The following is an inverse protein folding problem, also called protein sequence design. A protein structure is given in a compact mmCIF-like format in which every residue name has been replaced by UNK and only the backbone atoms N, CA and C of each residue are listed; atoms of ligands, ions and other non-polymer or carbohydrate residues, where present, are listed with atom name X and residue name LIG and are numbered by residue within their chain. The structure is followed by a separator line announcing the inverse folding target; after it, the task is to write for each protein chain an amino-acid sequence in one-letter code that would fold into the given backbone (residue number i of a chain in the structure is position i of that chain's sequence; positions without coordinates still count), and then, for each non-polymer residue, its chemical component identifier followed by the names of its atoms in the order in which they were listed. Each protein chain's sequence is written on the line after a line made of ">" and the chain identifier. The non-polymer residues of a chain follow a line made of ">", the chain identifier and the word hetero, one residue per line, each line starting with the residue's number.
data_IF_813508159416
#
_entry.id   IF_813508159416
#
_cell.length_a   1.000
_cell.length_b   1.000
_cell.length_c   1.000
_cell.angle_alpha   90.00
_cell.angle_beta   90.00
_cell.angle_gamma   90.00
#
_symmetry.space_group_name_H-M   'P 1'
#
loop_
_entity.id
_entity.type
_entity.pdbx_description
1 polymer ?
#
# COMPACT_ATOMS: atom_id res chain seq x y z
N UNK A 1 19.40 12.39 24.40
CA UNK A 1 19.57 13.69 25.61
C UNK A 1 18.40 15.35 25.04
N UNK A 2 19.62 15.24 24.15
CA UNK A 2 19.02 16.88 23.83
C UNK A 2 17.92 17.32 23.35
N UNK A 3 17.19 17.17 22.95
CA UNK A 3 15.61 16.84 22.48
C UNK A 3 14.73 16.85 23.60
N UNK A 4 14.44 16.34 24.73
CA UNK A 4 13.60 16.13 26.12
C UNK A 4 13.76 17.15 26.72
N UNK A 5 15.61 18.10 26.77
CA UNK A 5 15.64 18.83 27.49
C UNK A 5 15.34 20.51 26.62
N UNK A 6 15.43 19.84 24.94
CA UNK A 6 15.07 21.25 24.70
C UNK A 6 13.70 21.43 24.71
N UNK A 7 12.85 20.46 24.91
CA UNK A 7 11.50 20.95 25.82
C UNK A 7 11.08 20.74 27.07
N UNK A 8 12.04 21.47 27.80
CA UNK A 8 12.11 21.68 29.36
C UNK A 8 12.25 20.64 30.04
N UNK A 9 12.16 19.41 29.95
CA UNK A 9 12.67 17.77 30.82
C UNK A 9 14.01 17.80 30.81
N UNK A 10 13.80 16.82 32.08
CA UNK A 10 15.24 16.57 33.10
C UNK A 10 15.83 15.46 31.75
N UNK A 11 15.12 14.92 31.06
CA UNK A 11 15.53 13.65 29.84
C UNK A 11 14.45 12.87 29.58
N UNK A 12 15.24 12.18 28.98
CA UNK A 12 13.54 10.92 28.22
C UNK A 12 13.06 10.67 29.23
N UNK A 13 13.18 10.12 29.93
CA UNK A 13 12.11 9.40 31.01
C UNK A 13 10.98 10.07 31.40
N UNK A 14 11.55 11.17 31.68
CA UNK A 14 10.67 12.60 32.55
C UNK A 14 9.93 13.01 31.13
N UNK A 15 10.40 13.22 30.58
CA UNK A 15 9.34 13.49 28.91
C UNK A 15 8.14 12.13 28.28
N UNK A 16 8.50 11.07 28.65
CA UNK A 16 8.20 9.65 29.03
C UNK A 16 6.91 9.76 29.57
N UNK A 17 7.11 10.21 30.58
CA UNK A 17 6.16 10.00 32.20
C UNK A 17 5.04 11.22 31.72
N UNK A 18 5.79 12.49 31.48
CA UNK A 18 4.99 13.56 31.45
C UNK A 18 3.70 13.41 29.94
N UNK A 19 4.22 13.05 28.79
CA UNK A 19 3.28 12.62 28.08
C UNK A 19 2.01 11.52 28.07
N UNK A 20 3.07 10.35 28.95
CA UNK A 20 2.01 8.84 29.56
C UNK A 20 0.73 9.46 30.51
N UNK A 21 0.96 10.75 31.49
CA UNK A 21 0.75 11.77 32.41
C UNK A 21 -0.67 12.84 31.77
N UNK A 22 -0.01 13.32 30.54
CA UNK A 22 -1.01 14.11 29.66
C UNK A 22 -2.13 13.38 29.11
N UNK A 23 -1.66 11.93 28.31
CA UNK A 23 -2.78 11.29 27.78
C UNK A 23 -3.61 10.51 28.80
N UNK A 24 -3.35 10.25 30.18
CA UNK A 24 -3.81 9.70 31.35
C UNK A 24 -5.02 11.27 31.49
N UNK A 25 -4.82 12.19 31.43
CA UNK A 25 -5.57 13.64 32.16
C UNK A 25 -6.03 13.56 31.05
N UNK A 26 -6.73 13.14 29.92
CA UNK A 26 -8.00 13.18 29.27
C UNK A 26 -8.70 13.07 29.82
N UNK A 27 -9.73 13.82 30.04
CA UNK A 27 -11.01 13.43 30.37
C UNK A 27 -11.65 12.22 29.46
N UNK A 28 -11.16 11.07 30.16
CA UNK A 28 -12.32 9.96 29.51
C UNK A 28 -13.41 10.21 29.09
N UNK A 29 -14.31 10.45 28.24
CA UNK A 29 -15.46 10.15 27.81
C UNK A 29 -15.54 8.66 28.28
N UNK A 30 -16.98 8.00 28.66
CA UNK A 30 -16.87 6.81 28.63
C UNK A 30 -17.32 5.90 27.58
N UNK A 31 -17.08 7.05 25.73
CA UNK A 31 -17.40 5.74 24.93
C UNK A 31 -16.03 5.46 24.25
N UNK A 32 -16.14 3.87 24.40
CA UNK A 32 -15.03 3.13 23.76
C UNK A 32 -14.73 3.48 22.63
N UNK A 33 -13.13 3.70 22.14
CA UNK A 33 -13.05 3.77 21.01
C UNK A 33 -12.65 2.28 19.97
N UNK A 34 -13.50 2.65 18.61
CA UNK A 34 -14.25 1.48 17.91
C UNK A 34 -12.81 1.32 16.63
N UNK A 35 -12.42 2.80 16.18
CA UNK A 35 -11.61 2.63 15.31
C UNK A 35 -10.62 4.12 15.70
N UNK A 36 -9.22 3.73 15.96
CA UNK A 36 -8.25 5.21 16.06
C UNK A 36 -8.53 6.13 17.15
N UNK A 37 -9.33 7.10 16.39
CA UNK A 37 -10.10 8.14 16.83
C UNK A 37 -11.29 8.08 17.37
N UNK A 38 -12.26 7.84 16.41
CA UNK A 38 -13.05 7.60 16.19
C UNK A 38 -14.24 6.63 17.55
N UNK A 39 -14.82 7.06 18.48
CA UNK A 39 -15.49 6.76 19.08
C UNK A 39 -16.71 6.11 19.19
N UNK A 40 -17.20 5.05 19.64
CA UNK A 40 -18.49 4.68 19.75
C UNK A 40 -19.98 5.15 19.47
N UNK A 41 -19.89 6.60 20.20
CA UNK A 41 -21.02 7.63 20.45
C UNK A 41 -20.45 8.72 19.25
N UNK A 42 -19.59 9.36 18.49
CA UNK A 42 -19.56 9.93 17.13
C UNK A 42 -20.93 10.05 16.78
N UNK A 43 -21.21 11.33 16.11
CA UNK A 43 -22.43 11.45 15.14
C UNK A 43 -21.56 10.92 13.73
N UNK A 44 -22.43 10.38 13.44
CA UNK A 44 -22.31 9.91 11.25
C UNK A 44 -21.19 10.97 11.03
N UNK A 45 -21.59 11.95 10.95
CA UNK A 45 -20.64 12.73 10.46
C UNK A 45 -19.62 13.45 10.77
N UNK A 46 -19.26 13.00 12.08
CA UNK A 46 -18.11 13.32 13.25
C UNK A 46 -17.42 12.31 12.48
N UNK A 47 -18.20 10.55 12.43
CA UNK A 47 -17.15 9.63 12.30
C UNK A 47 -16.61 9.84 10.19
N UNK A 48 -17.77 10.53 9.87
CA UNK A 48 -17.06 10.67 8.43
C UNK A 48 -15.62 11.79 8.36
N UNK A 49 -15.77 13.13 8.82
CA UNK A 49 -15.12 13.89 8.61
C UNK A 49 -13.62 13.41 9.68
N UNK A 50 -13.19 12.46 10.71
CA UNK A 50 -12.34 11.91 11.01
C UNK A 50 -11.32 11.23 10.51
N UNK A 51 -12.52 10.31 9.47
CA UNK A 51 -11.90 9.02 8.47
C UNK A 51 -11.02 10.10 7.44
N UNK A 52 -11.89 10.86 6.75
CA UNK A 52 -11.57 11.87 5.56
C UNK A 52 -9.78 12.32 6.36
N UNK A 53 -9.64 13.06 7.02
CA UNK A 53 -8.92 13.42 7.94
C UNK A 53 -7.60 12.75 8.44
N UNK A 54 -7.96 11.55 8.54
CA UNK A 54 -7.20 9.90 8.25
C UNK A 54 -6.23 9.82 7.27
N UNK A 55 -7.19 9.15 6.96
CA UNK A 55 -7.04 8.48 5.41
C UNK A 55 -6.04 9.95 4.56
N UNK A 56 -6.59 11.23 4.89
CA UNK A 56 -5.79 12.28 3.88
C UNK A 56 -4.00 12.38 4.32
N UNK A 57 -4.05 12.08 5.38
CA UNK A 57 -2.84 11.68 6.47
C UNK A 57 -1.68 11.05 6.09
N UNK A 58 -2.87 9.43 6.03
CA UNK A 58 -2.44 8.35 5.79
C UNK A 58 -1.33 8.77 4.11
N UNK A 59 -1.97 9.29 3.31
CA UNK A 59 -1.84 9.18 2.03
C UNK A 59 -0.55 10.36 1.48
N UNK A 60 -0.95 11.69 2.18
CA UNK A 60 0.64 12.13 2.26
C UNK A 60 1.81 12.02 3.12
N UNK A 61 1.46 11.35 4.51
CA UNK A 61 3.07 10.21 4.83
C UNK A 61 3.37 9.85 3.53
N UNK A 62 2.65 9.15 3.48
CA UNK A 62 2.96 7.79 2.10
C UNK A 62 3.35 8.29 1.27
N UNK A 63 3.07 9.41 0.38
CA UNK A 63 3.78 9.75 -0.32
C UNK A 63 4.94 10.48 -0.09
N UNK A 64 5.51 11.36 0.75
CA UNK A 64 6.33 11.81 1.51
C UNK A 64 7.28 10.74 1.78
N UNK A 65 7.08 9.40 2.08
CA UNK A 65 8.10 8.53 2.29
C UNK A 65 9.17 7.52 1.37
N UNK A 66 8.15 8.00 0.22
CA UNK A 66 8.68 7.75 -1.36
C UNK A 66 9.55 8.80 -2.09
N UNK A 67 10.77 8.54 -2.38
CA UNK A 67 11.34 9.73 -3.03
C UNK A 67 11.14 9.20 -4.67
N UNK A 68 10.85 10.44 -5.26
CA UNK A 68 10.84 10.43 -6.82
C UNK A 68 11.81 9.64 -7.45
N UNK A 69 12.71 9.40 -7.34
CA UNK A 69 13.48 8.47 -7.84
C UNK A 69 12.86 7.32 -7.55
N UNK A 70 12.91 6.72 -6.44
CA UNK A 70 12.07 5.68 -6.21
C UNK A 70 10.70 5.03 -6.45
N UNK A 71 10.26 6.63 -7.20
CA UNK A 71 8.72 5.84 -8.08
C UNK A 71 9.43 5.89 -9.27
N UNK A 72 10.18 6.28 -10.02
CA UNK A 72 10.55 6.58 -11.36
C UNK A 72 10.82 5.30 -11.58
N UNK A 73 11.98 4.58 -10.68
CA UNK A 73 12.56 3.04 -10.51
C UNK A 73 11.50 2.29 -10.72
N UNK A 74 10.26 2.35 -9.57
CA UNK A 74 9.22 1.54 -9.85
C UNK A 74 8.60 1.42 -11.59
N UNK A 75 7.99 2.31 -11.91
CA UNK A 75 7.18 2.76 -13.09
C UNK A 75 8.48 2.31 -14.36
N UNK A 76 9.22 2.64 -14.13
CA UNK A 76 10.45 1.72 -15.27
C UNK A 76 10.56 0.11 -15.24
N UNK A 77 10.66 -0.18 -13.90
CA UNK A 77 10.02 -2.20 -13.72
C UNK A 77 8.96 -2.35 -14.20
N UNK A 78 7.95 -1.65 -13.81
CA UNK A 78 6.34 -2.08 -14.26
C UNK A 78 6.41 -2.13 -16.03
N UNK A 79 6.72 -0.93 -16.48
CA UNK A 79 6.97 -1.29 -18.42
C UNK A 79 7.97 -1.84 -18.66
N UNK A 80 9.46 -1.96 -18.29
CA UNK A 80 10.00 -3.42 -18.61
C UNK A 80 9.76 -4.81 -18.76
N UNK A 81 8.58 -5.05 -17.41
CA UNK A 81 8.39 -6.66 -17.31
C UNK A 81 7.66 -6.79 -18.68
N UNK A 82 8.07 -8.37 -19.01
CA UNK A 82 6.87 -9.09 -19.72
C UNK A 82 5.52 -9.09 -19.91
N UNK A 83 5.83 -9.40 -18.24
CA UNK A 83 4.40 -10.21 -17.51
C UNK A 83 4.19 -9.68 -15.88
N UNK A 84 2.95 -8.80 -15.25
CA UNK A 84 3.26 -8.70 -14.09
C UNK A 84 2.08 -9.38 -13.37
N UNK A 85 2.78 -9.59 -12.85
CA UNK A 85 1.99 -10.51 -11.42
C UNK A 85 1.71 -10.05 -10.40
N UNK A 86 0.45 -9.60 -9.99
CA UNK A 86 0.02 -8.76 -8.68
C UNK A 86 -0.67 -10.04 -7.60
N UNK A 87 -0.48 -9.72 -6.54
CA UNK A 87 -0.72 -10.65 -5.32
C UNK A 87 -1.17 -9.89 -4.24
N UNK A 88 -1.89 -10.09 -3.18
CA UNK A 88 -2.02 -9.60 -1.78
C UNK A 88 -3.30 -10.53 -1.11
N UNK A 89 -3.53 -9.93 -0.37
CA UNK A 89 -4.58 -10.83 0.87
C UNK A 89 -5.40 -9.88 1.27
N UNK A 90 -6.31 -10.01 1.85
CA UNK A 90 -7.72 -9.06 2.52
C UNK A 90 -7.96 -8.06 1.23
N UNK A 91 -8.02 -7.15 2.07
CA UNK A 91 -7.72 -5.49 1.25
C UNK A 91 -6.82 -5.06 0.64
N UNK A 92 -5.13 -5.67 0.67
CA UNK A 92 -4.71 -5.42 0.04
C UNK A 92 -4.29 -6.57 -1.34
N UNK A 93 -5.55 -7.15 -1.26
CA UNK A 93 -6.10 -8.10 -2.44
C UNK A 93 -6.87 -7.25 -3.34
N UNK A 94 -7.46 -6.41 -2.99
CA UNK A 94 -8.39 -6.02 -3.59
C UNK A 94 -7.83 -4.63 -4.27
N UNK A 95 -6.92 -3.58 -3.54
CA UNK A 95 -6.13 -3.06 -4.46
C UNK A 95 -4.92 -3.52 -5.66
N UNK A 96 -4.90 -4.72 -5.45
CA UNK A 96 -3.53 -5.52 -6.23
C UNK A 96 -4.53 -6.05 -7.70
N UNK A 97 -6.06 -6.23 -7.28
CA UNK A 97 -6.99 -5.92 -8.22
C UNK A 97 -7.44 -5.34 -8.88
N UNK A 98 -7.95 -4.54 -8.36
CA UNK A 98 -8.04 -2.98 -8.76
C UNK A 98 -6.96 -2.32 -9.79
N UNK A 99 -5.35 -2.70 -9.16
CA UNK A 99 -4.43 -1.91 -10.10
C UNK A 99 -3.83 -2.75 -11.66
N UNK A 100 -4.46 -3.79 -11.13
CA UNK A 100 -4.42 -5.20 -12.47
C UNK A 100 -5.31 -4.75 -13.16
N UNK A 101 -6.51 -4.48 -13.04
CA UNK A 101 -7.55 -3.88 -13.78
C UNK A 101 -7.19 -2.61 -14.69
N UNK A 102 -6.54 -1.74 -14.10
CA UNK A 102 -6.12 -0.22 -14.68
C UNK A 102 -4.62 -0.84 -15.50
N UNK A 103 -3.71 -1.16 -15.05
CA UNK A 103 -3.22 -1.80 -16.23
C UNK A 103 -2.98 -2.46 -17.50
N UNK A 104 -4.09 -3.66 -17.62
CA UNK A 104 -4.57 -3.98 -18.66
C UNK A 104 -5.41 -3.09 -19.61
N UNK A 105 -6.16 -2.13 -19.07
CA UNK A 105 -6.71 -1.15 -20.42
C UNK A 105 -5.70 -0.33 -20.49
N UNK A 106 -4.43 0.16 -20.51
CA UNK A 106 -3.82 0.55 -20.83
C UNK A 106 -2.66 -0.51 -21.47
N UNK A 107 -3.33 -1.82 -21.55
CA UNK A 107 -2.26 -2.50 -22.25
C UNK A 107 -1.13 -3.17 -21.88
N UNK A 108 -1.08 -3.36 -20.74
CA UNK A 108 0.14 -4.29 -19.81
C UNK A 108 -0.71 -5.56 -19.87
N UNK A 109 0.54 -6.74 -19.85
CA UNK A 109 0.39 -8.02 -19.76
C UNK A 109 0.22 -8.41 -17.93
N UNK A 110 -0.96 -7.76 -17.46
CA UNK A 110 -1.13 -8.18 -15.59
C UNK A 110 -2.55 -8.37 -15.45
N UNK A 111 -2.29 -9.63 -14.22
CA UNK A 111 -3.03 -9.94 -14.04
C UNK A 111 -3.00 -10.32 -12.19
N UNK A 112 -4.01 -10.13 -11.31
CA UNK A 112 -3.98 -10.39 -10.04
C UNK A 112 -4.69 -11.60 -9.61
N UNK A 113 -3.05 -12.13 -9.23
CA UNK A 113 -3.35 -13.45 -8.33
C UNK A 113 -3.93 -14.05 -6.92
N UNK A 114 -5.44 -14.17 -6.66
CA UNK A 114 -5.69 -14.01 -4.89
C UNK A 114 -5.56 -15.64 -4.32
N UNK A 115 -5.88 -16.42 -5.52
CA UNK A 115 -5.63 -17.91 -4.88
C UNK A 115 -4.01 -18.07 -4.59
N UNK A 116 -3.90 -18.40 -3.52
CA UNK A 116 -2.16 -18.66 -3.15
C UNK A 116 -2.06 -20.23 -3.59
N UNK A 117 -2.30 -21.29 -3.89
CA UNK A 117 -2.20 -21.81 -4.72
C UNK A 117 -1.69 -21.94 -6.27
N UNK A 118 -3.22 -20.93 -6.94
CA UNK A 118 -2.53 -20.23 -8.22
C UNK A 118 -1.24 -19.55 -8.19
N UNK A 119 -0.83 -18.82 -7.23
CA UNK A 119 -0.46 -17.81 -7.25
C UNK A 119 1.45 -18.39 -7.01
N UNK A 120 1.66 -19.45 -6.67
CA UNK A 120 2.47 -20.34 -6.35
C UNK A 120 2.94 -20.89 -7.64
N UNK A 121 1.65 -21.85 -8.31
CA UNK A 121 1.91 -22.24 -9.66
C UNK A 121 2.37 -21.16 -10.62
N UNK A 122 1.78 -20.22 -10.73
CA UNK A 122 2.15 -18.83 -11.66
C UNK A 122 3.54 -18.64 -11.47
N UNK A 123 3.84 -18.02 -10.53
CA UNK A 123 5.53 -18.08 -10.37
C UNK A 123 6.49 -18.54 -10.49
N UNK A 124 6.21 -19.85 -10.07
CA UNK A 124 7.37 -21.23 -10.35
C UNK A 124 7.90 -21.20 -11.86
N UNK A 125 6.84 -20.71 -12.52
CA UNK A 125 6.60 -21.14 -14.24
C UNK A 125 6.92 -19.57 -14.50
N UNK A 126 7.31 -18.71 -13.92
CA UNK A 126 7.90 -17.60 -14.19
C UNK A 126 9.28 -17.45 -15.31
N UNK A 127 9.57 -16.37 -15.65
CA UNK A 127 10.89 -16.16 -16.09
C UNK A 127 11.94 -14.80 -15.71
N UNK A 128 13.28 -14.65 -15.92
CA UNK A 128 13.93 -13.28 -15.26
C UNK A 128 13.35 -12.09 -15.52
N UNK A 129 11.87 -12.13 -16.95
CA UNK A 129 11.55 -10.46 -17.93
C UNK A 129 9.88 -10.39 -16.37
N UNK A 130 9.82 -11.30 -15.96
CA UNK A 130 8.33 -11.37 -15.58
C UNK A 130 8.08 -10.34 -13.62
N UNK A 131 7.34 -10.02 -13.80
CA UNK A 131 7.38 -9.03 -12.31
C UNK A 131 6.43 -9.26 -11.54
N UNK A 132 6.89 -9.74 -10.21
CA UNK A 132 5.60 -9.75 -8.89
C UNK A 132 5.47 -9.01 -8.30
N UNK A 133 4.47 -7.91 -8.41
CA UNK A 133 4.04 -7.09 -7.29
C UNK A 133 3.05 -7.36 -5.95
N UNK A 134 3.78 -7.38 -4.95
CA UNK A 134 3.31 -7.81 -3.49
C UNK A 134 2.71 -6.73 -2.57
N UNK A 135 1.48 -6.82 -2.45
CA UNK A 135 0.85 -5.59 -1.60
C UNK A 135 1.37 -6.44 -0.44
N UNK A 136 1.37 -5.92 0.83
CA UNK A 136 1.20 -6.35 2.13
C UNK A 136 1.82 -5.10 3.21
N UNK A 137 0.77 -4.79 4.11
CA UNK A 137 1.08 -3.84 4.73
C UNK A 137 1.77 -4.06 5.92
N UNK A 138 1.70 -5.06 6.31
CA UNK A 138 2.25 -5.89 7.13
C UNK A 138 3.52 -6.41 6.56
N UNK A 139 4.13 -7.18 5.31
CA UNK A 139 4.57 -7.37 4.90
C UNK A 139 5.36 -9.08 5.34
N UNK A 140 4.88 -9.59 6.68
CA UNK A 140 4.74 -11.15 7.02
C UNK A 140 4.45 -12.15 6.76
N UNK A 141 3.40 -11.80 5.76
CA UNK A 141 1.97 -13.13 5.50
C UNK A 141 3.28 -14.39 4.87
N UNK A 142 3.60 -15.09 5.00
CA UNK A 142 3.96 -16.42 4.63
C UNK A 142 4.24 -16.54 3.51
N UNK A 143 3.09 -16.81 2.97
CA UNK A 143 2.69 -16.93 1.43
C UNK A 143 3.28 -16.38 0.08
N UNK A 144 2.97 -14.51 1.05
CA UNK A 144 3.27 -13.91 -0.35
C UNK A 144 4.91 -13.72 -0.01
N UNK A 145 5.55 -14.15 0.89
CA UNK A 145 6.95 -14.14 0.84
C UNK A 145 7.54 -15.61 0.99
N UNK A 146 6.65 -16.86 0.52
CA UNK A 146 7.28 -17.48 -0.50
C UNK A 146 7.23 -17.12 -2.10
N UNK A 147 6.11 -16.98 -2.53
CA UNK A 147 5.98 -16.10 -3.57
C UNK A 147 7.16 -15.32 -4.11
N UNK A 148 7.23 -14.57 -3.48
CA UNK A 148 8.68 -13.26 -3.68
C UNK A 148 9.91 -14.24 -3.52
N UNK A 149 10.35 -15.42 -2.44
CA UNK A 149 11.52 -15.96 -2.74
C UNK A 149 11.57 -16.96 -4.01
N UNK A 150 10.25 -17.68 -4.28
CA UNK A 150 10.50 -18.21 -5.57
C UNK A 150 10.75 -17.57 -7.14
N UNK A 151 10.11 -16.03 -7.15
CA UNK A 151 9.83 -15.05 -7.72
C UNK A 151 11.71 -14.81 -8.03
N UNK A 152 12.16 -14.93 -7.01
CA UNK A 152 13.47 -14.47 -7.18
C UNK A 152 14.59 -15.74 -7.57
N UNK A 153 14.19 -16.58 -7.12
CA UNK A 153 14.98 -18.40 -7.54
C UNK A 153 14.51 -18.41 -8.96
N UNK A 154 13.36 -18.05 -9.51
CA UNK A 154 13.79 -18.29 -11.16
C UNK A 154 14.13 -17.02 -11.99
N UNK A 155 15.04 -16.32 -11.45
CA UNK A 155 15.23 -14.88 -12.01
C UNK A 155 14.60 -13.71 -12.06
N UNK A 156 13.19 -13.55 -11.67
CA UNK A 156 12.54 -12.56 -11.59
C UNK A 156 12.98 -11.48 -10.98
N UNK A 157 11.64 -10.51 -10.47
CA UNK A 157 12.15 -9.32 -9.80
C UNK A 157 10.75 -8.94 -8.60
N UNK A 158 10.44 -8.70 -7.95
CA UNK A 158 10.02 -8.19 -6.54
C UNK A 158 9.73 -6.61 -6.43
N UNK A 159 8.42 -6.35 -6.34
CA UNK A 159 8.05 -4.86 -5.98
C UNK A 159 7.19 -4.97 -5.26
N UNK A 160 7.99 -4.62 -3.58
CA UNK A 160 6.47 -4.55 -2.58
C UNK A 160 6.04 -3.27 -2.59
N UNK A 161 5.00 -2.83 -2.20
CA UNK A 161 3.80 -1.92 -2.00
C UNK A 161 3.74 -2.47 0.10
N UNK A 162 4.55 -1.97 0.97
CA UNK A 162 4.20 -2.46 2.72
C UNK A 162 4.41 -1.12 3.08
N UNK A 163 4.13 -1.43 4.71
CA UNK A 163 4.56 -0.68 5.51
C UNK A 163 6.02 -0.38 5.89
N UNK A 164 6.44 1.33 6.54
CA UNK A 164 7.65 1.81 6.87
C UNK A 164 8.60 0.82 7.73
N UNK A 165 7.54 0.13 8.49
CA UNK A 165 8.58 -0.75 9.61
C UNK A 165 9.14 -2.07 8.80
N UNK A 166 10.18 -2.25 9.63
CA UNK A 166 11.27 -3.03 8.65
C UNK A 166 10.43 -4.64 8.72
N UNK A 167 10.34 -5.32 7.57
CA UNK A 167 9.23 -6.57 7.22
C UNK A 167 10.32 -7.57 6.50
N UNK A 168 9.23 -9.08 6.44
CA UNK A 168 10.45 -9.68 5.76
C UNK A 168 10.05 -9.91 3.96
N UNK A 169 8.81 -8.72 3.66
CA UNK A 169 8.60 -8.79 2.30
C UNK A 169 10.10 -7.65 1.62
N UNK A 170 10.18 -6.62 2.22
CA UNK A 170 11.22 -5.89 2.10
C UNK A 170 12.39 -6.10 1.85
N UNK A 171 13.00 -7.47 2.64
CA UNK A 171 14.14 -7.91 2.60
C UNK A 171 14.23 -8.89 0.77
N UNK A 172 13.04 -9.23 0.57
CA UNK A 172 12.90 -10.12 -0.77
C UNK A 172 12.69 -8.80 -1.78
N UNK A 173 12.42 -7.83 -1.66
CA UNK A 173 12.17 -7.14 -2.51
C UNK A 173 13.15 -6.22 -3.32
N UNK A 174 12.79 -6.73 -4.71
CA UNK A 174 13.92 -5.62 -5.84
C UNK A 174 13.89 -4.28 -5.47
N UNK A 175 12.38 -4.13 -4.93
CA UNK A 175 12.06 -2.38 -4.77
C UNK A 175 11.02 -2.73 -3.96
N UNK A 176 11.04 -1.46 -3.26
CA UNK A 176 9.84 -1.18 -2.26
C UNK A 176 9.64 0.52 -2.04
N UNK A 177 7.88 0.05 -2.19
CA UNK A 177 7.46 1.57 -2.18
C UNK A 177 7.07 1.49 -0.57
N UNK A 178 6.61 2.19 0.36
CA UNK A 178 6.15 2.63 1.04
C UNK A 178 4.82 2.97 1.84
N UNK A 179 3.77 2.47 2.18
CA UNK A 179 2.80 2.85 3.03
C UNK A 179 2.85 3.40 4.00
N UNK A 180 2.04 4.73 4.80
CA UNK A 180 2.54 4.75 6.36
C UNK A 180 0.54 4.89 6.46
N UNK A 181 0.60 4.23 7.78
CA UNK A 181 -0.77 4.14 7.98
C UNK A 181 -1.09 4.26 9.62
N UNK A 182 -1.65 4.67 10.39
CA UNK A 182 -2.06 4.29 11.91
C UNK A 182 -3.07 3.36 11.96
N UNK A 183 -2.50 2.08 11.69
CA UNK A 183 -3.38 0.55 12.10
C UNK A 183 -3.55 0.18 13.62
N UNK A 184 -4.03 0.14 14.30
CA UNK A 184 -4.13 -0.35 15.94
C UNK A 184 -4.33 -2.17 15.71
N UNK A 185 -3.64 -2.92 15.97
CA UNK A 185 -4.08 -4.44 15.80
C UNK A 185 -5.06 -4.60 16.09
N UNK A 186 -5.92 -4.21 16.70
CA UNK A 186 -7.23 -4.58 17.37
C UNK A 186 -8.67 -4.25 17.18
N UNK A 187 -8.35 -3.06 16.12
CA UNK A 187 -9.39 -2.82 15.75
C UNK A 187 -8.83 -2.24 14.23
N UNK A 188 -8.17 -3.02 13.33
CA UNK A 188 -7.86 -2.80 11.90
C UNK A 188 -8.41 -3.15 11.16
N UNK A 189 -9.45 -2.24 10.29
CA UNK A 189 -10.05 -2.92 9.31
C UNK A 189 -9.42 -2.62 7.71
N UNK A 190 -7.59 -2.82 7.97
CA UNK A 190 -6.77 -1.60 7.02
C UNK A 190 -7.81 -0.77 6.32
N UNK A 191 -8.48 0.05 7.11
CA UNK A 191 -8.99 1.24 5.91
C UNK A 191 -7.75 2.21 5.89
N UNK A 192 -7.57 3.15 6.40
CA UNK A 192 -6.13 4.13 5.71
C UNK A 192 -4.90 3.08 4.93
N UNK A 193 -4.23 2.11 5.43
CA UNK A 193 -3.37 1.22 4.74
C UNK A 193 -4.11 1.08 3.24
N UNK A 194 -5.47 0.71 3.08
CA UNK A 194 -5.92 0.51 1.80
C UNK A 194 -5.92 1.66 1.13
N UNK A 195 -6.17 3.25 1.52
CA UNK A 195 -6.37 4.26 1.03
C UNK A 195 -5.07 4.50 0.76
N UNK A 196 -3.99 4.52 1.30
CA UNK A 196 -2.51 4.81 1.05
C UNK A 196 -2.25 4.16 -0.20
N UNK A 197 -2.21 2.77 0.21
CA UNK A 197 -1.94 1.32 -1.18
C UNK A 197 -2.40 1.81 -2.50
N UNK A 198 -3.96 2.13 -2.36
CA UNK A 198 -4.83 3.03 -4.01
C UNK A 198 -4.17 4.10 -4.18
N UNK A 199 -3.95 5.18 -3.25
CA UNK A 199 -3.25 5.91 -3.90
C UNK A 199 -1.73 5.32 -4.57
N UNK A 200 -1.00 5.29 -4.54
CA UNK A 200 0.46 4.51 -4.87
C UNK A 200 0.02 4.06 -6.20
N UNK A 201 -0.80 3.11 -6.02
CA UNK A 201 -1.13 2.12 -7.23
C UNK A 201 -2.47 3.43 -8.24
N UNK A 202 -2.49 3.89 -7.92
CA UNK A 202 -3.16 5.44 -8.72
C UNK A 202 -2.12 6.42 -9.50
N UNK A 203 -1.16 6.74 -8.41
CA UNK A 203 0.27 7.67 -8.86
C UNK A 203 1.02 6.48 -9.69
N UNK A 204 1.49 5.38 -9.80
CA UNK A 204 1.92 4.56 -10.56
C UNK A 204 1.37 4.50 -11.57
N UNK A 205 -0.21 4.52 -11.71
CA UNK A 205 -0.68 4.05 -12.95
C UNK A 205 -1.25 5.28 -13.85
N UNK A 206 -0.90 6.61 -13.26
CA UNK A 206 -0.99 8.02 -14.01
C UNK A 206 0.65 8.09 -14.50
N UNK A 207 1.63 7.49 -13.94
CA UNK A 207 2.59 8.12 -14.01
C UNK A 207 3.10 7.31 -15.67
N UNK A 208 3.00 6.03 -15.66
CA UNK A 208 2.63 5.23 -17.23
C UNK A 208 2.23 5.83 -17.93
N UNK A 209 0.52 6.47 -17.81
CA UNK A 209 0.47 7.46 -18.98
C UNK A 209 1.11 8.19 -19.45
N UNK A 210 1.57 9.67 -18.14
CA UNK A 210 2.58 9.90 -18.89
C UNK A 210 3.56 9.76 -19.83
N UNK A 211 4.27 8.49 -19.70
CA UNK A 211 5.09 8.08 -20.27
C UNK A 211 4.62 7.52 -21.44
N UNK A 212 3.25 7.39 -22.29
CA UNK A 212 2.33 6.81 -22.86
C UNK A 212 1.35 7.53 -23.32
N UNK A 213 1.69 8.88 -23.80
CA UNK A 213 0.87 9.65 -23.84
C UNK A 213 -0.31 9.72 -25.36
N UNK A 214 0.14 9.16 -26.26
CA UNK A 214 -0.95 8.66 -27.39
C UNK A 214 -1.90 7.12 -27.10
N UNK A 215 -0.56 5.82 -27.00
CA UNK A 215 -1.40 4.96 -27.01
C UNK A 215 -2.61 4.59 -25.47
N UNK A 216 -2.01 4.91 -24.45
CA UNK A 216 -2.57 4.47 -23.13
C UNK A 216 -3.91 5.07 -23.31
N UNK A 217 -4.09 6.36 -23.46
CA UNK A 217 -5.72 6.81 -23.64
C UNK A 217 -6.24 6.61 -24.85
N UNK A 218 -5.51 6.43 -25.67
CA UNK A 218 -6.71 5.55 -26.44
C UNK A 218 -7.07 4.35 -26.66
N UNK A 219 -6.07 3.64 -25.45
CA UNK A 219 -6.83 2.14 -25.42
C UNK A 219 -7.87 2.20 -24.00
N UNK A 220 -7.83 3.46 -23.20
CA UNK A 220 -8.50 3.54 -22.49
C UNK A 220 -9.90 3.99 -22.75
N UNK A 221 -9.96 5.11 -23.80
CA UNK A 221 -11.05 5.14 -24.19
C UNK A 221 -11.92 4.01 -25.16
N UNK A 222 -11.30 3.09 -25.66
CA UNK A 222 -11.53 2.08 -26.51
C UNK A 222 -12.13 0.99 -25.62
N UNK A 223 -11.44 0.73 -24.71
CA UNK A 223 -11.66 -0.28 -23.35
C UNK A 223 -13.41 0.23 -23.26
N UNK A 224 -13.40 1.47 -22.28
CA UNK A 224 -14.57 1.72 -22.24
C UNK A 224 -15.89 2.03 -23.29
N UNK A 225 -15.70 2.52 -24.55
CA UNK A 225 -16.58 1.95 -26.12
C UNK A 225 -17.09 0.55 -25.60
N UNK A 226 -15.66 -0.30 -25.67
CA UNK A 226 -16.58 -1.83 -25.74
C UNK A 226 -17.31 -2.26 -24.57
N UNK A 227 -17.26 -1.27 -22.98
CA UNK A 227 -17.79 -2.07 -22.26
C UNK A 227 -19.61 -1.17 -22.34
N UNK A 228 -19.64 0.15 -22.92
CA UNK A 228 -20.76 0.30 -23.30
C UNK A 228 -21.66 -0.47 -24.51
N UNK A 229 -20.90 -1.39 -25.16
CA UNK A 229 -21.52 -2.39 -25.87
C UNK A 229 -22.45 -3.38 -24.84
N UNK A 230 -22.47 -3.63 -23.90
CA UNK A 230 -22.34 -4.68 -23.00
C UNK A 230 -24.23 -3.60 -22.32
N UNK A 231 -24.20 -3.08 -22.53
CA UNK A 231 -25.74 -2.47 -21.85
C UNK A 231 -26.34 -1.81 -23.25
#
# INVERSE_FOLDING_TARGET
>A
MKFAQKLGYKGFPALKLALSEALASQPESPSVPIHNQIRGDDPLRLVGEKLIKENTAAMYATLNVNSEEKLHECVAMLRSARRIILTGIGASGLVAQNFAWKLMKIGFNAAAVRDMHALLATVQASSPDDLLLSISYTGVRRELNLAADEMLRVGGKVLAITGFTPNALQQRASHCLYTIAEEQATNSASISACHAQGMLTDLLFIALIQQDLELAPERIRHSEALVKKLV
#
